data_IF_986335950373
#
_entry.id   IF_986335950373
#
_cell.length_a   1.000
_cell.length_b   1.000
_cell.length_c   1.000
_cell.angle_alpha   90.00
_cell.angle_beta   90.00
_cell.angle_gamma   90.00
#
_symmetry.space_group_name_H-M   'P 1'
#
loop_
_entity.id
_entity.type
_entity.pdbx_description
1 polymer ?
#
# COMPACT_ATOMS: atom_id res chain seq x y z
N UNK A 1 1.97 -9.70 -5.84
CA UNK A 1 1.51 -9.15 -6.65
C UNK A 1 -0.14 -8.71 -6.21
N UNK A 2 -0.47 -7.84 -6.08
CA UNK A 2 -1.78 -7.51 -6.28
C UNK A 2 -3.04 -8.17 -7.06
N UNK A 3 -4.17 -8.78 -7.40
CA UNK A 3 -4.85 -9.08 -8.37
C UNK A 3 -5.47 -8.13 -9.29
N UNK A 4 -5.45 -6.94 -8.71
CA UNK A 4 -6.41 -5.83 -9.83
C UNK A 4 -5.21 -5.07 -10.60
N UNK A 5 -5.74 -4.22 -11.17
CA UNK A 5 -4.89 -3.02 -12.28
C UNK A 5 -5.01 -1.42 -10.79
N UNK A 6 -3.82 -1.24 -10.28
CA UNK A 6 -3.89 0.13 -9.63
C UNK A 6 -3.89 0.91 -10.82
N UNK A 7 -4.97 2.01 -10.86
CA UNK A 7 -5.28 3.17 -11.59
C UNK A 7 -4.65 4.26 -10.93
N UNK A 8 -4.69 4.36 -9.60
CA UNK A 8 -4.50 5.65 -9.12
C UNK A 8 -3.72 5.50 -7.86
N UNK A 9 -2.38 6.18 -7.27
CA UNK A 9 -1.50 5.88 -6.48
C UNK A 9 -1.71 7.61 -5.92
N UNK A 10 -2.08 7.54 -4.62
CA UNK A 10 -2.35 8.68 -3.88
C UNK A 10 -0.93 8.99 -2.46
N UNK A 11 -0.31 10.05 -3.09
CA UNK A 11 1.28 10.17 -1.90
C UNK A 11 1.19 11.77 -1.53
N UNK A 12 1.89 11.71 -0.10
CA UNK A 12 2.15 13.16 0.35
C UNK A 12 3.29 13.94 -0.51
N UNK A 13 3.58 15.04 -0.29
CA UNK A 13 4.53 15.74 -0.62
C UNK A 13 6.06 15.75 -0.52
N UNK A 14 6.05 14.48 -0.07
CA UNK A 14 7.66 14.15 0.58
C UNK A 14 8.51 13.89 -0.38
N UNK A 15 10.07 14.05 -0.29
CA UNK A 15 10.99 14.19 -1.53
C UNK A 15 10.80 12.95 -1.91
N UNK A 16 10.49 11.43 -1.09
CA UNK A 16 10.43 10.09 -1.71
C UNK A 16 9.33 10.11 -3.02
N UNK A 17 8.17 11.02 -3.18
CA UNK A 17 7.34 10.61 -4.11
C UNK A 17 7.06 11.73 -4.98
N UNK A 18 7.62 13.28 -4.50
CA UNK A 18 7.61 14.42 -5.69
C UNK A 18 8.85 14.77 -5.30
N UNK A 19 9.44 15.92 -6.33
CA UNK A 19 9.88 17.32 -5.82
C UNK A 19 10.20 18.02 -5.06
N UNK A 20 10.94 18.32 -4.13
CA UNK A 20 10.60 19.97 -3.17
C UNK A 20 9.77 20.92 -3.92
N UNK A 21 8.99 21.35 -3.21
CA UNK A 21 7.99 22.39 -4.03
C UNK A 21 8.98 23.49 -5.04
N UNK A 22 10.03 24.12 -4.25
CA UNK A 22 10.98 25.13 -4.75
C UNK A 22 11.43 24.62 -6.00
N UNK A 23 11.69 23.01 -6.39
CA UNK A 23 12.57 22.81 -7.28
C UNK A 23 11.34 22.26 -8.49
N UNK A 24 10.10 22.34 -8.16
CA UNK A 24 9.25 21.36 -8.65
C UNK A 24 8.53 22.08 -9.90
N UNK A 25 8.51 23.56 -10.38
CA UNK A 25 8.91 24.18 -11.34
C UNK A 25 9.81 24.83 -12.49
N UNK A 26 10.81 24.23 -12.01
CA UNK A 26 11.96 24.31 -12.65
C UNK A 26 12.61 23.19 -14.04
N UNK A 27 12.97 23.73 -15.05
CA UNK A 27 13.23 23.35 -15.86
C UNK A 27 13.97 21.74 -15.99
N UNK A 28 14.54 21.69 -14.76
CA UNK A 28 15.11 20.55 -14.28
C UNK A 28 14.25 19.46 -13.89
N UNK A 29 13.17 20.22 -13.25
CA UNK A 29 11.96 18.79 -12.81
C UNK A 29 11.15 19.01 -14.07
N UNK A 30 10.69 19.43 -14.53
CA UNK A 30 10.01 19.72 -15.79
C UNK A 30 10.47 18.40 -16.78
N UNK A 31 11.77 18.05 -17.26
CA UNK A 31 12.56 17.54 -18.07
C UNK A 31 13.13 15.99 -17.83
N UNK A 32 13.54 16.35 -16.21
CA UNK A 32 13.70 15.26 -15.63
C UNK A 32 12.47 13.93 -15.53
N UNK A 33 11.49 14.32 -15.02
CA UNK A 33 10.09 14.30 -14.34
C UNK A 33 10.56 13.68 -12.95
N UNK A 34 10.20 13.53 -11.87
CA UNK A 34 10.52 12.76 -10.61
C UNK A 34 10.50 11.27 -11.02
N UNK A 35 11.38 10.46 -10.22
CA UNK A 35 11.53 8.81 -10.29
C UNK A 35 10.08 8.01 -10.05
N UNK A 36 9.27 8.81 -9.28
CA UNK A 36 8.14 7.79 -8.98
C UNK A 36 7.30 8.19 -10.12
N UNK A 37 6.98 9.53 -10.51
CA UNK A 37 6.17 9.63 -11.76
C UNK A 37 6.64 9.36 -12.84
N UNK A 38 7.65 9.08 -12.84
CA UNK A 38 8.31 8.20 -14.43
C UNK A 38 7.51 6.83 -13.66
N UNK A 39 7.76 6.29 -12.70
CA UNK A 39 7.62 4.55 -12.73
C UNK A 39 5.96 4.59 -12.93
N UNK A 40 5.09 5.34 -12.28
CA UNK A 40 3.71 5.45 -12.63
C UNK A 40 3.25 5.17 -13.77
N UNK A 41 3.48 6.54 -14.99
CA UNK A 41 3.64 6.64 -16.07
C UNK A 41 3.68 5.21 -16.87
N UNK A 42 5.38 4.85 -16.91
CA UNK A 42 5.07 3.27 -17.42
C UNK A 42 4.24 2.27 -17.07
N UNK A 43 4.07 2.02 -15.97
CA UNK A 43 2.76 1.10 -15.45
C UNK A 43 1.39 1.80 -15.60
N UNK A 44 1.26 2.75 -16.57
CA UNK A 44 0.10 3.58 -16.48
C UNK A 44 -1.38 4.13 -15.21
N UNK A 45 -0.44 4.06 -14.59
CA UNK A 45 -0.72 4.61 -12.84
C UNK A 45 -0.66 5.95 -12.76
N UNK A 46 -2.38 6.58 -12.61
CA UNK A 46 -2.24 8.24 -12.11
C UNK A 46 -1.70 8.11 -11.00
N UNK A 47 -0.66 9.28 -10.72
CA UNK A 47 0.11 9.76 -9.44
C UNK A 47 -0.42 11.09 -8.89
N UNK A 48 -1.36 10.84 -8.00
CA UNK A 48 -1.84 12.45 -7.08
C UNK A 48 -0.92 12.45 -6.34
N UNK A 49 -1.61 13.89 -5.89
CA UNK A 49 -0.29 14.19 -4.13
C UNK A 49 -1.19 14.89 -3.73
N UNK A 50 -1.91 14.60 -2.02
CA UNK A 50 -2.64 14.87 -1.34
C UNK A 50 -2.01 17.12 -1.30
N UNK A 51 -3.62 17.59 -1.56
CA UNK A 51 -3.24 18.91 -1.19
C UNK A 51 -2.28 19.38 0.00
N UNK A 52 -1.61 20.38 0.10
CA UNK A 52 -0.99 20.31 0.83
C UNK A 52 -1.60 21.49 2.30
N UNK A 53 -1.18 21.03 3.50
CA UNK A 53 -2.12 21.54 4.85
C UNK A 53 -3.13 20.73 4.70
N UNK A 54 -3.47 19.50 4.69
CA UNK A 54 -4.23 18.55 4.35
C UNK A 54 -3.96 17.06 4.68
N UNK A 55 -3.59 16.68 6.48
CA UNK A 55 -3.02 15.53 6.61
C UNK A 55 -4.28 14.58 6.74
N UNK A 56 -5.75 14.67 6.71
CA UNK A 56 -6.31 13.69 6.65
C UNK A 56 -6.86 12.93 5.89
N UNK A 57 -6.08 12.85 4.04
CA UNK A 57 -6.06 12.36 3.10
C UNK A 57 -4.72 11.24 3.61
N UNK A 58 -4.28 11.49 4.20
CA UNK A 58 -2.75 10.53 4.73
C UNK A 58 -3.27 9.74 6.17
N UNK A 59 -4.50 10.02 6.47
CA UNK A 59 -4.74 9.42 7.94
C UNK A 59 -4.31 8.09 7.84
N UNK A 60 -5.11 7.21 6.73
CA UNK A 60 -5.65 6.08 6.97
C UNK A 60 -3.89 5.34 6.85
N UNK A 61 -2.65 5.72 6.18
CA UNK A 61 -1.41 5.18 5.92
C UNK A 61 -1.02 5.17 7.58
N UNK A 62 -0.99 6.73 7.53
CA UNK A 62 -0.68 7.18 9.04
C UNK A 62 -1.02 6.06 10.37
N UNK A 63 -2.34 5.62 10.40
CA UNK A 63 -3.08 4.78 11.30
C UNK A 63 -2.30 3.25 11.34
N UNK A 64 -2.12 2.81 9.50
CA UNK A 64 -2.07 1.59 9.50
C UNK A 64 -0.40 1.44 10.20
N UNK A 65 0.64 2.30 9.12
CA UNK A 65 1.79 2.59 9.96
C UNK A 65 2.06 2.54 11.47
N UNK A 66 1.07 3.39 12.34
CA UNK A 66 1.01 2.94 13.58
C UNK A 66 0.89 1.74 14.39
N UNK A 67 -0.21 1.14 13.86
CA UNK A 67 -0.58 -0.51 14.29
C UNK A 67 0.55 -1.41 13.80
N UNK A 68 1.23 -1.21 12.76
CA UNK A 68 2.22 -2.13 11.98
C UNK A 68 3.34 -1.87 13.50
N UNK A 69 4.04 -0.89 13.60
CA UNK A 69 4.73 -0.05 15.04
C UNK A 69 4.42 -0.67 16.07
N UNK A 70 3.08 -0.53 16.44
CA UNK A 70 2.77 -0.97 17.95
C UNK A 70 2.92 -2.62 17.96
N UNK A 71 2.32 -2.97 16.69
CA UNK A 71 2.39 -4.65 16.62
C UNK A 71 4.00 -5.37 16.78
N UNK A 72 4.68 -4.53 16.18
CA UNK A 72 5.97 -4.74 16.04
C UNK A 72 7.61 -4.65 17.03
N UNK A 73 8.13 -2.84 16.24
CA UNK A 73 9.19 -2.27 16.93
C UNK A 73 8.65 -1.66 18.27
N UNK A 74 8.08 -1.57 18.86
CA UNK A 74 7.27 -1.39 20.31
C UNK A 74 7.23 -1.81 21.12
N UNK A 75 7.01 -3.40 20.77
CA UNK A 75 6.69 -4.64 21.59
C UNK A 75 8.01 -5.86 21.87
N UNK A 76 8.90 -5.64 20.29
CA UNK A 76 10.02 -6.93 20.32
C UNK A 76 11.13 -5.91 19.91
N UNK A 77 12.27 -6.64 20.59
CA UNK A 77 13.52 -6.24 20.30
C UNK A 77 14.22 -6.78 18.97
N UNK A 78 14.56 -6.65 17.87
CA UNK A 78 15.14 -7.65 16.79
C UNK A 78 16.85 -7.32 16.67
N UNK A 79 17.23 -8.29 16.70
CA UNK A 79 18.83 -8.27 16.50
C UNK A 79 19.71 -8.26 15.46
N UNK A 80 18.97 -8.45 14.04
CA UNK A 80 19.07 -7.79 12.79
C UNK A 80 17.44 -7.44 11.86
N UNK A 81 17.99 -6.85 10.99
CA UNK A 81 17.23 -6.47 10.20
C UNK A 81 16.03 -8.10 9.46
N UNK A 82 16.89 -9.01 9.47
CA UNK A 82 15.90 -10.17 9.03
C UNK A 82 14.96 -10.56 9.64
N UNK A 83 15.16 -10.53 10.94
CA UNK A 83 14.04 -10.55 11.96
C UNK A 83 12.97 -10.02 11.67
N UNK A 84 13.24 -9.12 11.77
CA UNK A 84 12.04 -7.64 11.67
C UNK A 84 11.68 -7.91 10.02
N UNK A 85 11.71 -8.12 9.59
CA UNK A 85 11.10 -8.55 7.91
C UNK A 85 10.44 -9.58 7.73
N UNK A 86 10.75 -10.88 8.46
CA UNK A 86 10.49 -11.45 9.05
C UNK A 86 8.59 -11.56 9.65
N UNK A 87 9.01 -11.16 10.74
CA UNK A 87 7.77 -10.40 11.43
C UNK A 87 7.10 -9.76 11.06
N UNK A 88 7.05 -8.58 9.93
CA UNK A 88 6.67 -8.03 9.27
C UNK A 88 6.08 -8.79 7.77
N UNK A 89 6.29 -9.74 7.49
CA UNK A 89 5.81 -10.70 6.74
C UNK A 89 4.84 -11.82 7.22
N UNK A 90 4.73 -12.06 8.27
CA UNK A 90 4.23 -12.31 9.71
C UNK A 90 2.77 -11.61 10.31
N UNK A 91 3.02 -10.84 10.27
CA UNK A 91 2.01 -9.71 10.38
C UNK A 91 1.06 -9.24 9.18
N UNK A 92 1.66 -8.73 8.20
CA UNK A 92 1.07 -8.68 6.41
C UNK A 92 0.26 -10.19 6.50
N UNK A 93 1.05 -11.14 6.92
CA UNK A 93 0.50 -12.51 6.54
C UNK A 93 -1.22 -12.09 7.43
N UNK A 94 -1.27 -12.42 8.54
CA UNK A 94 -2.38 -12.11 9.66
C UNK A 94 -3.26 -11.13 9.15
N UNK A 95 -2.85 -10.24 8.97
CA UNK A 95 -3.54 -9.33 8.60
C UNK A 95 -4.32 -9.37 7.43
N UNK A 96 -3.88 -10.03 6.31
CA UNK A 96 -4.78 -10.10 5.49
C UNK A 96 -5.89 -11.24 5.21
N UNK A 97 -5.21 -12.43 5.91
CA UNK A 97 -5.85 -13.80 5.98
C UNK A 97 -6.40 -14.02 7.49
N UNK A 98 -6.13 -13.94 8.20
CA UNK A 98 -6.36 -13.67 9.94
C UNK A 98 -7.94 -12.58 10.50
N UNK A 99 -7.06 -11.63 10.16
CA UNK A 99 -7.65 -10.35 10.85
C UNK A 99 -9.04 -10.18 10.22
N UNK A 100 -10.35 -10.62 10.69
CA UNK A 100 -11.54 -10.05 10.47
C UNK A 100 -11.82 -8.13 11.39
N UNK A 101 -12.44 -7.74 9.57
CA UNK A 101 -12.29 -5.69 10.21
C UNK A 101 -13.89 -5.44 10.14
N UNK A 102 -14.23 -4.62 11.01
CA UNK A 102 -15.99 -4.14 11.01
C UNK A 102 -16.10 -3.35 9.93
N UNK A 103 -14.64 -2.49 9.24
CA UNK A 103 -15.57 -1.85 8.68
C UNK A 103 -15.37 -2.95 6.89
N UNK A 104 -15.48 -4.13 7.23
CA UNK A 104 -15.41 -4.67 5.95
C UNK A 104 -16.69 -5.77 5.88
N UNK A 105 -17.27 -5.36 6.23
CA UNK A 105 -18.55 -6.16 7.79
C UNK A 105 -18.00 -7.60 8.43
N UNK A 106 -16.89 -7.56 8.61
CA UNK A 106 -16.47 -8.68 9.29
C UNK A 106 -15.84 -9.75 8.72
N UNK A 107 -15.41 -9.12 7.37
CA UNK A 107 -14.51 -9.90 6.41
C UNK A 107 -13.25 -9.58 6.44
N UNK A 108 -12.30 -10.43 6.31
CA UNK A 108 -11.21 -10.39 5.90
C UNK A 108 -10.35 -9.85 5.06
N UNK A 109 -9.14 -9.02 4.64
CA UNK A 109 -9.17 -8.07 3.67
C UNK A 109 -8.91 -8.71 2.53
N UNK A 110 -8.54 -9.97 2.53
CA UNK A 110 -8.62 -10.81 1.53
C UNK A 110 -9.76 -11.84 0.97
N UNK A 111 -11.26 -12.05 1.84
CA UNK A 111 -12.10 -12.38 1.65
C UNK A 111 -12.91 -11.04 1.17
N UNK A 112 -12.58 -10.52 1.43
CA UNK A 112 -13.23 -8.83 0.87
C UNK A 112 -12.78 -8.64 -0.66
N UNK A 113 -11.79 -8.91 -1.01
CA UNK A 113 -10.87 -8.87 -2.44
C UNK A 113 -11.78 -10.06 -3.18
N UNK A 114 -12.10 -10.79 -2.66
CA UNK A 114 -12.05 -12.13 -3.33
C UNK A 114 -14.03 -11.89 -3.77
N UNK A 115 -14.86 -11.52 -2.71
CA UNK A 115 -15.89 -10.66 -2.66
C UNK A 115 -15.96 -9.67 -4.00
N UNK A 116 -15.28 -8.75 -4.42
CA UNK A 116 -15.14 -7.96 -4.92
C UNK A 116 -14.89 -7.97 -6.01
N UNK A 117 -14.37 -9.23 -6.56
CA UNK A 117 -13.46 -9.65 -7.91
C UNK A 117 -14.98 -10.15 -8.37
N UNK A 118 -15.76 -11.09 -7.58
CA UNK A 118 -17.06 -11.26 -7.74
C UNK A 118 -18.31 -10.84 -8.82
N UNK A 119 -17.79 -9.58 -7.98
CA UNK A 119 -19.34 -8.70 -8.08
C UNK A 119 -18.46 -7.37 -9.43
N UNK A 120 -17.17 -7.41 -9.44
CA UNK A 120 -16.42 -6.46 -10.70
C UNK A 120 -15.46 -7.23 -11.50
N UNK A 121 -15.66 -8.55 -12.22
CA UNK A 121 -14.41 -9.34 -12.75
C UNK A 121 -13.70 -8.32 -13.29
N UNK A 122 -14.03 -7.58 -13.99
CA UNK A 122 -13.64 -6.71 -15.12
C UNK A 122 -12.49 -5.74 -14.27
N UNK A 123 -12.35 -5.30 -13.20
CA UNK A 123 -10.97 -4.77 -13.04
C UNK A 123 -10.36 -5.57 -12.11
N UNK A 124 -10.35 -6.83 -12.17
CA UNK A 124 -8.98 -7.80 -11.74
C UNK A 124 -8.40 -8.40 -12.96
N UNK A 125 -6.66 -8.14 -12.55
CA UNK A 125 -5.90 -9.12 -13.73
C UNK A 125 -6.03 -10.33 -13.48
N UNK A 126 -5.82 -11.11 -12.50
CA UNK A 126 -5.66 -12.09 -11.76
C UNK A 126 -7.16 -12.61 -11.23
N UNK A 127 -7.05 -14.16 -10.92
CA UNK A 127 -8.25 -14.56 -10.12
C UNK A 127 -7.57 -14.45 -8.40
N UNK A 128 -8.51 -14.26 -7.60
CA UNK A 128 -7.36 -14.01 -6.35
C UNK A 128 -7.82 -14.80 -5.62
N UNK A 129 -8.93 -16.14 -5.72
CA UNK A 129 -9.45 -17.14 -5.26
C UNK A 129 -8.26 -18.49 -4.60
N UNK A 130 -7.28 -18.18 -5.50
CA UNK A 130 -6.11 -19.35 -5.39
C UNK A 130 -4.94 -18.85 -4.51
N UNK A 131 -5.33 -17.68 -4.04
CA UNK A 131 -4.22 -16.59 -3.05
C UNK A 131 -4.11 -17.40 -1.85
N UNK A 132 -5.19 -17.98 -1.48
CA UNK A 132 -5.33 -18.47 -0.18
C UNK A 132 -3.72 -19.36 0.17
N UNK A 133 -2.93 -19.00 1.34
CA UNK A 133 -2.20 -19.43 2.00
C UNK A 133 -2.84 -20.91 2.43
N UNK A 134 -2.77 -22.29 1.45
CA UNK A 134 -3.19 -23.41 1.94
C UNK A 134 -2.43 -23.89 3.33
N UNK A 135 -2.77 -24.42 4.12
CA UNK A 135 -2.31 -25.09 5.34
C UNK A 135 -0.85 -25.23 4.67
N UNK A 136 0.08 -24.78 5.89
CA UNK A 136 1.29 -24.78 5.69
C UNK A 136 1.45 -26.03 6.08
N UNK A 137 1.79 -27.63 4.87
CA UNK A 137 2.52 -28.68 5.33
C UNK A 137 4.28 -28.58 5.77
#
# INVERSE_FOLDING_TARGET
>A
AVPYKIEIVLTDNGIQFADLPKNRSGPTAMWRGHPFDRACQVHGIEHRLTKPRHPWANGQVERMNRTIKEATVKRFHYDDHQQLRTHLETFVAAYNFGRRLKTLKGLTPYEFICKRWTIEPNRFILNPIHQMPGLNN
#
